data_IF_223833372737
#
_entry.id   IF_223833372737
#
_cell.length_a   1.000
_cell.length_b   1.000
_cell.length_c   1.000
_cell.angle_alpha   90.00
_cell.angle_beta   90.00
_cell.angle_gamma   90.00
#
_symmetry.space_group_name_H-M   'P 1'
#
loop_
_entity.id
_entity.type
_entity.pdbx_description
1 polymer ?
#
# COMPACT_ATOMS: atom_id res chain seq x y z
N UNK A 1 -1.49 2.43 0.44
CA UNK A 1 -1.41 1.36 1.28
C UNK A 1 -0.67 0.38 0.89
N UNK A 2 0.75 0.97 0.00
CA UNK A 2 2.06 0.98 0.67
C UNK A 2 2.50 1.97 -0.31
N UNK A 3 2.35 2.78 -1.08
CA UNK A 3 3.31 3.56 -1.36
C UNK A 3 3.00 4.83 -0.50
N UNK A 4 4.75 5.38 -0.87
CA UNK A 4 4.89 6.63 0.03
C UNK A 4 4.83 8.11 -0.84
N UNK A 5 4.35 9.06 -0.46
CA UNK A 5 4.14 10.44 -0.58
C UNK A 5 5.71 10.75 -0.33
N UNK A 6 6.33 11.83 -1.27
CA UNK A 6 7.22 12.82 -1.79
C UNK A 6 7.52 13.10 -0.50
N UNK A 7 6.41 14.04 0.26
CA UNK A 7 6.79 15.05 1.81
C UNK A 7 7.48 13.58 2.92
N UNK A 8 7.13 12.51 2.94
CA UNK A 8 7.08 11.47 3.66
C UNK A 8 8.40 10.61 3.71
N UNK A 9 8.59 10.33 2.60
CA UNK A 9 9.96 9.86 1.99
C UNK A 9 11.35 9.75 2.62
N UNK A 10 11.31 10.69 2.67
CA UNK A 10 12.53 11.27 3.52
C UNK A 10 12.76 10.84 5.19
N UNK A 11 11.84 11.20 5.59
CA UNK A 11 11.86 10.51 6.87
C UNK A 11 11.91 8.91 7.19
N UNK A 12 10.58 8.44 6.27
CA UNK A 12 11.17 6.53 6.12
C UNK A 12 12.15 6.18 5.59
N UNK A 13 13.03 6.96 4.83
CA UNK A 13 14.18 6.18 4.44
C UNK A 13 14.86 6.38 5.21
N UNK A 14 15.02 8.07 6.27
CA UNK A 14 16.37 7.65 7.24
C UNK A 14 15.69 6.24 8.52
N UNK A 15 14.25 5.93 8.78
CA UNK A 15 14.45 5.33 9.54
C UNK A 15 14.78 4.00 9.03
N UNK A 16 14.54 3.52 8.36
CA UNK A 16 14.72 2.39 7.67
C UNK A 16 15.83 2.09 6.82
N UNK A 17 16.69 3.40 7.53
CA UNK A 17 18.20 3.21 6.14
C UNK A 17 17.87 2.93 5.21
N UNK A 18 16.97 3.27 4.61
CA UNK A 18 16.84 3.25 2.49
C UNK A 18 18.01 3.60 1.97
N UNK A 19 18.28 2.28 0.72
CA UNK A 19 19.31 3.18 -0.95
C UNK A 19 18.33 4.22 -1.43
N UNK A 20 18.74 4.80 -2.15
CA UNK A 20 18.36 5.82 -3.20
C UNK A 20 17.18 5.07 -3.94
N UNK A 21 17.68 3.55 -4.09
CA UNK A 21 16.99 2.64 -5.03
C UNK A 21 15.84 2.46 -4.76
N UNK A 22 15.94 1.93 -3.56
CA UNK A 22 14.47 1.65 -2.20
C UNK A 22 13.38 3.06 -2.30
N UNK A 23 14.56 3.90 -2.38
CA UNK A 23 13.47 5.55 -1.76
C UNK A 23 12.72 5.24 -3.13
N UNK A 24 13.41 5.38 -4.28
CA UNK A 24 12.69 5.36 -5.34
C UNK A 24 11.41 4.72 -5.86
N UNK A 25 11.97 3.51 -5.62
CA UNK A 25 10.89 2.05 -5.71
C UNK A 25 9.53 2.26 -5.03
N UNK A 26 9.55 2.97 -3.95
CA UNK A 26 8.54 3.25 -2.60
C UNK A 26 7.84 4.34 -3.08
N UNK A 27 8.38 5.51 -3.78
CA UNK A 27 8.08 6.44 -4.92
C UNK A 27 6.97 5.93 -6.12
N UNK A 28 7.13 5.42 -6.97
CA UNK A 28 6.95 4.96 -8.22
C UNK A 28 5.96 3.37 -7.87
N UNK A 29 5.94 3.05 -6.70
CA UNK A 29 5.11 1.83 -6.49
C UNK A 29 3.63 2.22 -6.24
N UNK A 30 2.60 0.72 -6.62
CA UNK A 30 1.73 1.13 -6.80
C UNK A 30 0.70 0.82 -5.63
N UNK A 31 -0.52 0.55 -6.16
CA UNK A 31 -1.42 0.58 -4.18
C UNK A 31 -0.87 -0.77 -4.41
N UNK A 32 -0.85 -1.06 -2.87
CA UNK A 32 -0.51 -2.44 -2.22
C UNK A 32 0.85 -2.85 -2.21
N UNK A 33 2.20 -2.67 -3.32
CA UNK A 33 3.11 -2.69 -3.31
C UNK A 33 4.25 -1.53 -2.38
N UNK A 34 5.13 -2.37 -1.84
CA UNK A 34 5.37 -1.92 -0.55
C UNK A 34 7.27 -3.23 -0.22
N UNK A 35 7.57 -2.82 0.76
CA UNK A 35 9.23 -3.60 0.69
C UNK A 35 9.07 -3.80 2.42
N UNK A 36 9.36 -5.08 2.22
CA UNK A 36 9.37 -5.55 3.49
C UNK A 36 10.60 -6.00 4.25
N UNK A 37 11.56 -5.34 4.82
CA UNK A 37 12.67 -5.73 6.09
C UNK A 37 12.33 -6.42 6.95
N UNK A 38 13.41 -7.34 6.76
CA UNK A 38 13.41 -8.35 7.63
C UNK A 38 14.86 -8.73 8.37
N UNK A 39 15.39 -8.02 9.28
CA UNK A 39 16.55 -8.07 9.56
C UNK A 39 17.89 -6.83 8.32
N UNK A 40 18.40 -7.80 7.94
CA UNK A 40 19.55 -7.94 6.52
C UNK A 40 18.90 -7.76 5.14
N UNK A 41 17.75 -8.44 5.18
CA UNK A 41 16.55 -8.87 3.99
C UNK A 41 15.94 -7.77 3.64
N UNK A 42 15.77 -7.18 2.25
CA UNK A 42 14.71 -6.37 1.85
C UNK A 42 13.87 -7.47 0.43
N UNK A 43 12.98 -7.41 0.38
CA UNK A 43 12.20 -8.05 -0.57
C UNK A 43 10.80 -6.56 -1.02
N UNK A 44 10.48 -6.75 -2.58
CA UNK A 44 9.81 -6.15 -2.85
C UNK A 44 8.34 -6.99 -2.47
N UNK A 45 7.18 -6.74 -2.14
CA UNK A 45 5.85 -7.36 -1.54
C UNK A 45 4.30 -6.38 -2.59
N UNK A 46 4.05 -7.67 -2.60
CA UNK A 46 2.44 -6.92 -2.71
C UNK A 46 1.66 -7.65 -2.07
N UNK A 47 0.90 -6.66 -1.21
CA UNK A 47 -0.37 -7.34 -0.18
C UNK A 47 -1.66 -7.12 -1.72
N UNK A 48 -2.47 -8.65 -1.83
CA UNK A 48 -3.70 -7.97 -2.76
C UNK A 48 -4.82 -8.82 -1.88
N UNK A 49 -5.75 -7.93 -1.47
CA UNK A 49 -6.99 -8.76 -0.85
C UNK A 49 -7.52 -9.38 -0.86
N UNK A 50 -8.13 -10.92 -0.70
CA UNK A 50 -8.54 -11.53 -0.84
C UNK A 50 -9.86 -11.69 -1.51
N UNK A 51 -10.77 -11.84 -2.64
CA UNK A 51 -12.08 -11.76 -3.00
C UNK A 51 -13.08 -11.78 -1.29
N UNK A 52 -12.93 -12.74 -0.52
CA UNK A 52 -14.00 -12.53 0.35
C UNK A 52 -14.02 -11.25 1.34
N UNK A 53 -12.55 -11.16 1.85
CA UNK A 53 -12.46 -9.26 2.64
C UNK A 53 -12.98 -8.56 2.02
N UNK A 54 -12.87 -8.32 0.38
CA UNK A 54 -13.52 -6.92 -0.28
C UNK A 54 -14.55 -6.92 -0.21
N UNK A 55 -15.48 -7.93 -0.21
CA UNK A 55 -16.90 -8.33 -0.42
C UNK A 55 -17.66 -8.02 1.19
N UNK A 56 -16.82 -8.09 2.15
CA UNK A 56 -17.18 -8.06 3.77
C UNK A 56 -16.22 -6.53 3.80
N UNK A 57 -15.43 -5.74 3.90
CA UNK A 57 -14.57 -4.47 4.29
C UNK A 57 -14.43 -4.01 2.96
N UNK A 58 -15.10 -3.71 2.33
CA UNK A 58 -14.60 -2.44 1.32
C UNK A 58 -14.68 -0.89 2.04
N UNK A 59 -13.53 -0.90 1.99
CA UNK A 59 -13.05 0.77 2.10
C UNK A 59 -13.01 1.93 1.05
N UNK A 60 -13.84 1.30 -0.09
CA UNK A 60 -13.76 2.30 -1.16
C UNK A 60 -15.31 2.82 -1.63
N UNK A 61 -15.34 3.51 -1.10
CA UNK A 61 -16.38 4.59 -0.92
C UNK A 61 -17.57 4.50 -2.55
N UNK A 62 -17.15 4.29 -3.79
CA UNK A 62 -17.57 4.09 -4.95
C UNK A 62 -18.56 2.87 -4.86
N UNK A 63 -17.58 1.92 -4.29
CA UNK A 63 -18.39 0.32 -4.11
C UNK A 63 -19.35 0.16 -2.63
N UNK A 64 -19.25 1.72 -1.66
CA UNK A 64 -20.40 1.24 -0.75
C UNK A 64 -21.88 2.32 -1.28
N UNK A 65 -21.56 3.24 -2.20
CA UNK A 65 -22.52 3.60 -3.09
C UNK A 65 -23.16 3.16 -3.89
N UNK A 66 -23.06 1.85 -4.63
CA UNK A 66 -23.31 0.61 -5.18
C UNK A 66 -24.15 0.01 -4.44
N UNK A 67 -23.74 -0.17 -3.54
CA UNK A 67 -24.38 -1.28 -2.45
C UNK A 67 -25.35 -0.66 -1.82
N UNK A 68 -25.19 0.62 -1.36
CA UNK A 68 -26.52 1.53 -0.66
C UNK A 68 -27.81 1.69 -1.37
N UNK A 69 -27.41 1.69 -2.85
CA UNK A 69 -28.21 1.80 -4.08
C UNK A 69 -29.21 0.42 -4.44
N UNK A 70 -28.75 -0.59 -3.44
CA UNK A 70 -29.80 -1.67 -3.78
C UNK A 70 -31.11 -1.88 -2.88
N UNK A 71 -31.03 -1.36 -1.79
CA UNK A 71 -32.24 -1.15 -0.69
C UNK A 71 -33.48 -0.14 -0.81
N UNK A 72 -33.64 0.22 -1.81
CA UNK A 72 -34.89 1.09 -2.14
C UNK A 72 -35.66 0.61 -3.55
#
# INVERSE_FOLDING_TARGET
>A
MLKQAPATIDVTAKAFNLTDVEKNYLLEADIGQGLFIAGLKRAAIQIVPSYFEDKLITTNPKQILESGQGEL
#
